data_IF_228430644384
#
_entry.id   IF_228430644384
#
_cell.length_a   1.000
_cell.length_b   1.000
_cell.length_c   1.000
_cell.angle_alpha   90.00
_cell.angle_beta   90.00
_cell.angle_gamma   90.00
#
_symmetry.space_group_name_H-M   'P 1'
#
loop_
_entity.id
_entity.type
_entity.pdbx_description
1 polymer ?
#
# COMPACT_ATOMS: atom_id res chain seq x y z
N UNK A 1 11.56 -1.13 19.17
CA UNK A 1 12.01 0.45 18.08
C UNK A 1 10.42 -0.05 17.79
N UNK A 2 10.04 1.76 17.70
CA UNK A 2 8.72 1.73 17.08
C UNK A 2 7.62 1.47 17.37
N UNK A 3 7.71 1.26 19.11
CA UNK A 3 6.06 0.09 19.67
C UNK A 3 4.98 0.92 18.82
N UNK A 4 5.06 2.00 19.47
CA UNK A 4 3.97 2.77 19.16
C UNK A 4 3.37 3.04 17.71
N UNK A 5 4.20 3.09 16.12
CA UNK A 5 3.97 2.99 15.16
C UNK A 5 3.70 1.41 14.84
N UNK A 6 4.12 0.14 15.59
CA UNK A 6 3.54 -1.23 15.52
C UNK A 6 2.55 -1.49 15.70
N UNK A 7 1.98 -0.97 16.95
CA UNK A 7 0.69 -0.34 17.50
C UNK A 7 -0.41 -0.23 15.86
N UNK A 8 -0.09 1.02 15.88
CA UNK A 8 -0.74 1.83 14.87
C UNK A 8 -0.90 0.81 13.47
N UNK A 9 0.01 0.31 12.77
CA UNK A 9 0.19 -0.35 11.70
C UNK A 9 -0.61 -1.39 12.12
N UNK A 10 -0.51 -2.26 13.12
CA UNK A 10 -0.70 -3.91 13.30
C UNK A 10 -2.62 -3.47 13.34
N UNK A 11 -3.46 -2.09 14.17
CA UNK A 11 -4.69 -2.36 14.08
C UNK A 11 -5.32 -1.48 12.83
N UNK A 12 -4.41 -0.73 11.92
CA UNK A 12 -4.40 -0.38 10.88
C UNK A 12 -5.16 -2.23 9.70
N UNK A 13 -4.39 -2.49 10.05
CA UNK A 13 -4.46 -4.07 9.32
C UNK A 13 -5.58 -4.81 9.70
N UNK A 14 -5.66 -4.89 10.97
CA UNK A 14 -6.84 -5.43 11.35
C UNK A 14 -8.68 -4.54 10.67
N UNK A 15 -8.37 -3.47 10.84
CA UNK A 15 -9.73 -2.60 9.91
C UNK A 15 -9.83 -3.26 8.46
N UNK A 16 -8.57 -3.31 7.88
CA UNK A 16 -8.73 -4.30 6.72
C UNK A 16 -9.96 -5.53 6.51
N UNK A 17 -9.92 -6.32 7.30
CA UNK A 17 -10.50 -7.46 7.74
C UNK A 17 -11.77 -6.98 8.20
N UNK A 18 -12.44 -5.88 9.06
CA UNK A 18 -13.45 -5.27 10.03
C UNK A 18 -13.79 -4.88 8.90
N UNK A 19 -13.45 -3.89 7.54
CA UNK A 19 -14.42 -3.49 6.73
C UNK A 19 -14.42 -4.26 5.10
N UNK A 20 -14.16 -5.53 5.66
CA UNK A 20 -14.52 -6.55 4.43
C UNK A 20 -13.37 -6.37 2.87
N UNK A 21 -12.07 -5.25 3.28
CA UNK A 21 -11.19 -4.93 2.34
C UNK A 21 -10.35 -6.41 1.92
N UNK A 22 -9.99 -7.64 2.61
CA UNK A 22 -9.23 -8.32 2.19
C UNK A 22 -10.10 -9.48 2.67
N UNK A 23 -9.39 -10.75 2.13
CA UNK A 23 -9.86 -12.12 1.94
C UNK A 23 -8.91 -13.12 2.65
N UNK A 24 -8.65 -14.02 3.30
CA UNK A 24 -7.69 -14.54 3.99
C UNK A 24 -6.20 -13.79 4.39
N UNK A 25 -5.02 -14.11 4.23
CA UNK A 25 -3.98 -13.31 4.87
C UNK A 25 -3.61 -11.66 3.44
N UNK A 26 -4.58 -11.96 2.50
CA UNK A 26 -3.81 -10.90 1.49
C UNK A 26 -3.98 -9.31 1.80
N UNK A 27 -3.67 -8.60 1.38
CA UNK A 27 -3.53 -7.21 1.56
C UNK A 27 -2.60 -6.88 2.97
N UNK A 28 -2.04 -5.27 2.92
CA UNK A 28 -1.62 -5.16 3.98
C UNK A 28 -1.19 -3.39 4.53
N UNK A 29 -1.33 -3.11 5.61
CA UNK A 29 -0.41 -1.72 6.08
C UNK A 29 0.75 -1.67 5.90
N UNK A 30 1.34 -0.50 5.60
CA UNK A 30 2.64 -0.36 6.12
C UNK A 30 2.67 1.06 6.85
N UNK A 31 3.23 1.53 7.55
CA UNK A 31 3.63 2.92 7.81
C UNK A 31 5.34 3.42 7.99
N UNK A 32 5.99 4.75 7.57
CA UNK A 32 6.95 5.16 8.01
C UNK A 32 7.06 5.87 8.82
N UNK A 33 8.41 6.16 9.38
CA UNK A 33 8.86 6.82 10.40
C UNK A 33 10.22 7.54 9.72
N UNK A 34 9.47 8.76 8.98
CA UNK A 34 10.44 9.96 8.65
C UNK A 34 11.81 10.22 9.14
N UNK A 35 11.33 10.20 10.65
CA UNK A 35 12.98 10.73 11.21
C UNK A 35 14.01 9.64 11.18
N UNK A 36 13.25 8.17 11.70
CA UNK A 36 15.11 7.45 11.72
C UNK A 36 14.69 6.63 10.25
N UNK A 37 13.98 6.62 9.05
CA UNK A 37 13.57 5.99 7.63
C UNK A 37 13.21 4.50 7.79
N UNK A 38 12.68 4.54 9.09
CA UNK A 38 12.04 3.03 9.29
C UNK A 38 10.94 2.67 8.90
N UNK A 39 10.42 1.79 8.08
CA UNK A 39 9.30 1.26 8.09
C UNK A 39 8.51 -0.14 8.18
N UNK A 40 7.48 0.05 9.02
CA UNK A 40 6.85 -0.51 9.98
C UNK A 40 6.11 -1.45 8.83
N UNK A 41 5.62 -2.72 8.81
CA UNK A 41 4.91 -3.92 7.52
C UNK A 41 4.05 -4.81 8.34
N UNK A 42 3.36 -5.57 7.83
CA UNK A 42 2.76 -6.41 8.35
C UNK A 42 3.37 -7.54 7.41
N UNK A 43 3.65 -8.41 8.45
CA UNK A 43 4.14 -10.11 7.94
C UNK A 43 3.41 -10.41 7.26
N UNK A 44 4.13 -11.78 6.28
CA UNK A 44 3.84 -12.11 5.11
C UNK A 44 3.07 -13.43 6.23
N UNK A 45 2.01 -13.94 5.27
CA UNK A 45 1.47 -15.09 5.54
C UNK A 45 0.79 -15.19 6.93
N UNK A 46 0.64 -14.52 8.03
CA UNK A 46 0.07 -14.47 9.36
C UNK A 46 -1.27 -14.03 9.53
N UNK A 47 -2.11 -15.02 9.73
CA UNK A 47 -3.35 -14.63 9.61
C UNK A 47 -3.90 -13.39 10.79
N UNK A 48 -4.62 -12.98 10.24
CA UNK A 48 -5.29 -11.60 10.90
C UNK A 48 -5.38 -12.10 12.19
N UNK A 49 -6.14 -13.39 12.77
CA UNK A 49 -6.86 -13.61 13.97
C UNK A 49 -5.83 -13.90 15.04
N UNK A 50 -4.58 -14.36 14.59
CA UNK A 50 -3.31 -14.86 14.99
C UNK A 50 -2.28 -13.77 15.70
N UNK A 51 -2.38 -12.96 14.70
CA UNK A 51 -1.18 -11.64 14.39
C UNK A 51 -1.71 -10.53 15.62
N UNK A 52 -0.13 -9.93 16.14
CA UNK A 52 0.23 -9.46 17.12
C UNK A 52 0.73 -7.99 16.77
N UNK A 53 0.85 -7.28 17.65
CA UNK A 53 1.82 -6.34 17.23
C UNK A 53 3.02 -5.99 16.87
N UNK A 54 3.99 -6.95 17.75
CA UNK A 54 5.10 -7.89 17.91
C UNK A 54 5.36 -8.30 16.91
N UNK A 55 4.67 -8.71 16.32
CA UNK A 55 4.65 -9.36 14.69
C UNK A 55 4.86 -8.46 13.79
N UNK A 56 4.88 -7.45 13.85
CA UNK A 56 5.08 -6.28 12.86
C UNK A 56 6.66 -6.09 12.83
N UNK A 57 7.01 -5.99 11.51
CA UNK A 57 8.20 -6.09 10.57
C UNK A 57 8.74 -4.84 10.46
N UNK A 58 10.41 -4.51 11.21
CA UNK A 58 10.71 -2.91 11.16
C UNK A 58 11.25 -2.91 9.49
N UNK A 59 11.71 -2.67 8.92
CA UNK A 59 12.62 -2.78 7.71
C UNK A 59 12.95 -1.13 7.11
N UNK A 60 14.53 -1.40 6.94
CA UNK A 60 15.14 -0.05 6.23
C UNK A 60 14.67 -0.01 4.78
N UNK A 61 14.85 1.65 4.23
CA UNK A 61 14.41 1.90 2.31
C UNK A 61 15.24 0.86 1.43
N UNK A 62 16.05 -0.02 2.44
CA UNK A 62 16.37 -0.84 1.69
C UNK A 62 16.55 -2.03 1.41
N UNK A 63 15.23 -2.22 2.38
CA UNK A 63 14.41 -3.68 2.61
C UNK A 63 15.07 -4.77 3.39
N UNK A 64 16.47 -4.13 4.42
CA UNK A 64 17.01 -4.84 5.71
C UNK A 64 15.80 -4.77 6.27
N UNK A 65 15.66 -6.37 7.19
CA UNK A 65 14.91 -6.20 8.04
C UNK A 65 15.68 -5.66 9.30
N UNK A 66 15.12 -4.88 10.07
CA UNK A 66 16.11 -4.12 11.66
C UNK A 66 15.41 -4.59 12.74
N UNK A 67 14.38 -5.11 12.77
CA UNK A 67 13.66 -5.23 13.49
C UNK A 67 12.35 -6.76 13.72
N UNK A 68 12.44 -7.27 14.25
CA UNK A 68 11.74 -8.40 13.81
C UNK A 68 12.10 -10.17 13.46
N UNK A 69 11.30 -11.53 13.43
CA UNK A 69 11.81 -12.33 12.90
C UNK A 69 11.09 -12.97 12.00
N UNK A 70 9.94 -12.35 11.58
CA UNK A 70 8.83 -13.04 10.69
C UNK A 70 9.45 -12.59 9.32
N UNK A 71 8.90 -12.63 8.11
CA UNK A 71 9.33 -12.39 6.84
C UNK A 71 8.25 -11.51 6.69
N UNK A 72 8.77 -10.16 6.33
CA UNK A 72 8.33 -8.94 6.01
C UNK A 72 7.09 -9.45 5.05
N UNK A 73 5.99 -8.42 4.67
CA UNK A 73 5.22 -8.36 3.48
C UNK A 73 5.96 -9.00 1.88
N UNK A 74 5.40 -9.82 1.23
CA UNK A 74 5.73 -9.86 0.20
C UNK A 74 5.85 -8.46 -0.56
N UNK A 75 4.78 -7.57 -0.35
CA UNK A 75 5.04 -6.32 -1.24
C UNK A 75 5.39 -5.45 -0.43
N UNK A 76 6.15 -5.71 0.39
CA UNK A 76 7.06 -4.47 0.94
C UNK A 76 8.21 -3.81 -0.08
N UNK A 77 8.34 -4.34 -1.01
CA UNK A 77 9.73 -3.84 -2.15
C UNK A 77 8.58 -2.62 -2.80
N UNK A 78 7.44 -3.25 -3.07
CA UNK A 78 6.43 -1.86 -3.45
C UNK A 78 6.03 -0.96 -3.08
N UNK A 79 5.98 -1.00 -1.72
CA UNK A 79 5.87 0.63 -0.57
C UNK A 79 6.96 0.95 -0.20
N UNK A 80 8.48 0.07 -0.40
CA UNK A 80 9.82 1.04 -0.03
C UNK A 80 10.06 1.89 -1.54
N UNK A 81 9.63 1.69 -2.73
CA UNK A 81 9.65 2.45 -3.81
C UNK A 81 8.77 3.68 -3.70
N UNK A 82 7.07 3.26 -3.23
CA UNK A 82 6.88 4.43 -3.07
C UNK A 82 6.93 5.61 -1.85
N UNK A 83 7.46 5.27 -1.07
CA UNK A 83 8.15 6.00 0.00
C UNK A 83 9.19 6.46 -0.15
N UNK A 84 9.95 6.25 -1.22
CA UNK A 84 11.21 6.94 -2.14
C UNK A 84 10.89 7.83 -2.79
N UNK A 85 9.84 7.46 -3.52
CA UNK A 85 9.31 8.24 -4.53
C UNK A 85 8.23 9.24 -4.02
N UNK A 86 7.79 9.29 -3.08
CA UNK A 86 6.56 10.66 -2.41
C UNK A 86 7.23 10.65 -0.70
N UNK A 87 7.94 11.77 -0.89
CA UNK A 87 8.65 11.99 0.56
C UNK A 87 7.30 12.83 1.62
N UNK A 88 6.18 13.06 1.35
CA UNK A 88 4.85 13.64 1.99
C UNK A 88 4.26 12.25 2.30
N UNK A 89 4.16 10.97 2.31
CA UNK A 89 3.47 10.25 2.75
C UNK A 89 4.01 9.35 3.50
N UNK A 90 3.08 9.23 4.62
CA UNK A 90 3.44 8.14 6.15
C UNK A 90 2.94 7.05 6.33
N UNK A 91 1.84 6.83 5.43
CA UNK A 91 1.54 4.91 5.34
C UNK A 91 1.32 4.96 3.36
N UNK A 92 1.16 3.25 3.45
CA UNK A 92 0.79 2.82 2.35
C UNK A 92 -0.07 1.54 2.62
N UNK A 93 -1.11 1.29 1.97
CA UNK A 93 -2.23 0.06 1.79
C UNK A 93 -2.36 -0.38 0.58
N UNK A 94 -2.02 -1.58 0.72
CA UNK A 94 -2.69 -2.70 -0.77
C UNK A 94 -3.83 -3.38 -0.23
N UNK A 95 -4.85 -3.79 -1.06
CA UNK A 95 -5.85 -4.88 -0.55
C UNK A 95 -6.17 -5.09 -1.81
N UNK A 96 -6.97 -6.14 -2.02
CA UNK A 96 -7.61 -6.77 -3.26
C UNK A 96 -9.73 -6.77 -3.16
N UNK A 97 -9.56 -5.64 -2.83
CA UNK A 97 -10.72 -4.86 -2.93
C UNK A 97 -11.95 -5.35 -4.01
N UNK A 98 -13.10 -5.76 -3.74
CA UNK A 98 -13.99 -6.30 -4.89
C UNK A 98 -14.19 -5.28 -6.57
N UNK A 99 -14.43 -4.22 -5.71
CA UNK A 99 -14.74 -3.35 -6.76
C UNK A 99 -13.58 -2.50 -7.30
N UNK A 100 -12.26 -2.03 -6.51
CA UNK A 100 -11.48 -1.38 -7.10
C UNK A 100 -10.42 -2.41 -8.09
N UNK A 101 -10.43 -3.74 -7.16
CA UNK A 101 -9.92 -4.78 -7.86
C UNK A 101 -10.58 -5.16 -9.66
N UNK A 102 -11.74 -5.12 -9.45
CA UNK A 102 -12.58 -5.14 -10.98
C UNK A 102 -12.53 -4.03 -11.80
N UNK A 103 -12.04 -2.75 -11.02
CA UNK A 103 -12.02 -1.48 -12.14
C UNK A 103 -10.06 -1.80 -12.69
N UNK A 104 -9.78 -2.30 -11.77
CA UNK A 104 -8.00 -2.72 -12.07
C UNK A 104 -8.09 -3.87 -13.11
N UNK A 105 -8.53 -4.45 -12.99
CA UNK A 105 -8.68 -5.71 -13.86
C UNK A 105 -9.14 -5.16 -15.20
N UNK A 106 -10.27 -4.39 -15.15
CA UNK A 106 -10.60 -3.51 -16.60
C UNK A 106 -9.53 -2.21 -17.02
N UNK A 107 -8.42 -1.97 -16.15
CA UNK A 107 -7.92 -1.35 -17.26
C UNK A 107 -8.02 0.12 -17.25
N UNK A 108 -9.52 0.41 -16.21
CA UNK A 108 -9.87 2.17 -16.42
C UNK A 108 -9.43 2.76 -15.34
N UNK A 109 -9.76 4.02 -15.18
CA UNK A 109 -9.69 4.73 -14.41
C UNK A 109 -10.61 4.68 -13.82
N UNK A 110 -10.80 4.83 -12.42
CA UNK A 110 -12.14 5.32 -11.41
C UNK A 110 -12.86 6.87 -11.86
N UNK A 111 -13.56 7.04 -12.17
CA UNK A 111 -14.54 8.14 -12.58
C UNK A 111 -14.33 9.09 -11.40
N UNK A 112 -14.15 10.28 -11.21
CA UNK A 112 -14.61 11.36 -9.92
C UNK A 112 -16.17 11.84 -10.59
N UNK A 113 -16.97 10.91 -10.04
CA UNK A 113 -18.46 11.40 -10.97
C UNK A 113 -19.49 11.58 -9.60
N UNK A 114 -18.86 11.86 -8.09
CA UNK A 114 -19.69 11.92 -7.18
C UNK A 114 -19.20 12.68 -5.93
N UNK A 115 -20.24 13.50 -5.98
CA UNK A 115 -19.53 14.53 -4.31
C UNK A 115 -18.99 13.79 -3.02
N UNK A 116 -19.20 12.38 -2.64
CA UNK A 116 -18.59 11.52 -1.80
C UNK A 116 -16.90 11.22 -2.05
N UNK A 117 -16.97 10.60 -3.37
CA UNK A 117 -15.98 10.64 -4.19
C UNK A 117 -14.82 11.81 -4.20
N UNK A 118 -15.47 12.89 -4.30
CA UNK A 118 -14.44 14.56 -4.99
C UNK A 118 -14.50 14.72 -3.29
N UNK A 119 -14.62 14.63 -2.10
CA UNK A 119 -14.39 14.48 -0.44
C UNK A 119 -13.01 14.23 -0.23
N UNK A 120 -12.44 13.03 -1.36
CA UNK A 120 -11.72 12.24 -0.51
C UNK A 120 -10.25 11.94 -1.92
N UNK A 121 -11.00 12.75 -3.07
CA UNK A 121 -10.08 12.46 -4.51
C UNK A 121 -10.36 13.43 -5.30
N UNK A 122 -9.18 14.44 -5.53
CA UNK A 122 -9.63 15.41 -6.74
C UNK A 122 -9.87 15.33 -7.60
N UNK A 123 -9.06 14.59 -8.36
CA UNK A 123 -8.86 13.65 -10.00
C UNK A 123 -9.81 12.20 -9.71
N UNK A 124 -9.70 11.61 -11.28
CA UNK A 124 -10.42 10.37 -10.93
C UNK A 124 -8.94 9.23 -10.24
N UNK A 125 -9.43 8.18 -10.17
CA UNK A 125 -8.34 7.42 -9.07
C UNK A 125 -7.31 6.89 -10.68
N UNK A 126 -6.64 7.05 -10.44
CA UNK A 126 -5.95 6.43 -12.24
C UNK A 126 -5.30 5.01 -12.06
N UNK A 127 -5.33 4.31 -13.04
CA UNK A 127 -4.87 2.75 -13.05
C UNK A 127 -3.54 3.22 -13.97
N UNK A 128 -2.91 2.27 -13.60
CA UNK A 128 -1.48 2.31 -14.52
C UNK A 128 -1.22 1.48 -15.83
N UNK A 129 -0.83 1.66 -16.43
CA UNK A 129 0.15 0.88 -17.86
C UNK A 129 -0.32 -0.70 -17.80
N UNK A 130 0.10 -1.14 -18.59
CA UNK A 130 0.01 -3.02 -18.52
C UNK A 130 1.82 -3.08 -17.99
N UNK A 131 2.02 -4.02 -17.11
CA UNK A 131 3.57 -4.17 -16.90
C UNK A 131 3.98 -5.01 -17.72
N UNK A 132 5.34 -4.65 -18.64
CA UNK A 132 5.56 -5.73 -19.43
C UNK A 132 6.41 -6.92 -19.05
N UNK A 133 6.16 -8.25 -19.84
CA UNK A 133 6.55 -9.23 -19.59
C UNK A 133 7.87 -9.40 -18.33
N UNK A 134 8.59 -9.01 -18.62
CA UNK A 134 10.00 -8.95 -18.12
C UNK A 134 10.08 -8.04 -16.52
N UNK A 135 9.11 -7.37 -16.35
CA UNK A 135 8.63 -6.21 -15.16
C UNK A 135 8.38 -7.63 -14.76
N UNK A 136 6.90 -8.32 -15.16
CA UNK A 136 6.27 -9.19 -14.34
C UNK A 136 6.93 -10.82 -13.94
N UNK A 137 8.41 -11.16 -14.67
CA UNK A 137 8.91 -12.32 -14.64
C UNK A 137 10.20 -11.82 -13.82
N UNK A 138 10.46 -10.54 -13.66
CA UNK A 138 11.71 -10.11 -12.86
C UNK A 138 11.26 -9.36 -11.38
N UNK A 139 11.48 -8.88 -11.01
CA UNK A 139 11.32 -7.94 -9.61
C UNK A 139 9.89 -7.38 -9.18
N UNK A 140 9.01 -8.26 -9.47
CA UNK A 140 7.59 -7.84 -9.74
C UNK A 140 6.85 -6.87 -8.82
N UNK A 141 7.06 -7.20 -7.56
CA UNK A 141 6.72 -6.14 -6.52
C UNK A 141 7.05 -4.93 -6.18
N UNK A 142 8.65 -4.47 -7.18
CA UNK A 142 9.83 -3.54 -7.14
C UNK A 142 8.90 -3.00 -8.71
N UNK A 143 9.05 -3.72 -9.88
CA UNK A 143 8.51 -3.12 -10.62
C UNK A 143 6.91 -2.47 -10.78
N UNK A 144 5.55 -3.12 -9.43
CA UNK A 144 4.94 -2.76 -9.57
C UNK A 144 5.10 -1.11 -8.71
N UNK A 145 5.66 -1.00 -7.97
CA UNK A 145 5.75 0.07 -7.37
C UNK A 145 6.87 1.33 -8.45
N UNK A 146 7.71 1.16 -9.43
CA UNK A 146 7.88 1.68 -10.39
C UNK A 146 6.43 2.06 -11.06
N UNK A 147 5.92 1.29 -11.46
CA UNK A 147 4.27 1.41 -12.64
C UNK A 147 3.65 2.66 -11.60
N UNK A 148 3.34 2.40 -10.56
CA UNK A 148 2.08 3.32 -9.30
C UNK A 148 3.08 4.62 -9.83
N UNK A 149 4.94 4.66 -9.39
CA UNK A 149 5.37 5.59 -9.13
C UNK A 149 5.53 6.65 -10.74
N UNK A 150 5.49 5.99 -12.09
CA UNK A 150 5.36 6.40 -13.49
C UNK A 150 4.00 7.00 -12.99
N UNK A 151 3.03 6.50 -13.04
CA UNK A 151 1.36 6.83 -12.84
C UNK A 151 1.37 8.10 -12.60
N UNK A 152 1.80 8.10 -11.00
CA UNK A 152 2.00 9.65 -10.53
C UNK A 152 1.99 10.80 -10.86
N UNK A 153 3.37 10.57 -12.87
CA UNK A 153 3.83 11.76 -13.40
C UNK A 153 2.81 12.83 -13.63
N UNK A 154 3.17 14.29 -12.50
CA UNK A 154 2.14 14.91 -13.45
C UNK A 154 1.22 14.85 -12.28
N UNK A 155 0.79 14.09 -11.43
CA UNK A 155 -0.37 14.29 -10.31
C UNK A 155 0.45 14.56 -8.77
N UNK A 156 -0.75 14.78 -8.01
CA UNK A 156 -0.42 14.82 -6.59
C UNK A 156 -0.34 13.94 -5.48
N UNK A 157 0.02 12.97 -5.44
CA UNK A 157 -0.86 11.60 -4.44
C UNK A 157 -1.16 11.69 -3.18
N UNK A 158 -1.32 13.20 -2.85
CA UNK A 158 -2.16 13.74 -1.42
C UNK A 158 -3.27 14.25 -2.11
N UNK A 159 -3.19 14.65 -3.15
CA UNK A 159 -4.52 15.32 -3.26
C UNK A 159 -5.34 14.12 -4.12
N UNK A 160 -4.72 13.02 -4.88
CA UNK A 160 -5.25 11.76 -5.13
C UNK A 160 -4.60 10.36 -4.59
N UNK A 161 -5.06 10.09 -3.25
CA UNK A 161 -4.18 9.46 -2.51
C UNK A 161 -4.74 7.93 -3.17
N UNK A 162 -5.24 7.17 -3.99
CA UNK A 162 -5.37 5.94 -4.84
C UNK A 162 -4.72 5.71 -6.24
N UNK A 163 -4.39 4.99 -6.44
CA UNK A 163 -4.17 4.27 -7.68
C UNK A 163 -3.94 2.74 -8.12
N UNK A 164 -4.81 2.29 -9.12
CA UNK A 164 -5.11 0.91 -9.48
C UNK A 164 -3.84 0.39 -10.20
N UNK A 165 -3.42 -0.73 -9.47
CA UNK A 165 -2.42 -1.48 -10.92
C UNK A 165 -2.93 -2.48 -11.56
N UNK A 166 -2.89 -2.43 -12.98
CA UNK A 166 -3.67 -3.08 -13.76
C UNK A 166 -3.44 -4.09 -13.57
N UNK A 167 -4.63 -4.93 -14.15
CA UNK A 167 -4.61 -6.48 -13.26
C UNK A 167 -4.21 -7.23 -12.38
N UNK A 168 -4.08 -6.36 -11.18
CA UNK A 168 -3.87 -6.61 -9.61
C UNK A 168 -4.97 -6.13 -8.70
N UNK A 169 -4.83 -5.05 -8.22
CA UNK A 169 -5.24 -4.51 -7.27
C UNK A 169 -4.91 -3.05 -7.15
N UNK A 170 -5.80 -2.35 -5.91
CA UNK A 170 -5.75 -0.85 -5.36
C UNK A 170 -4.19 -0.54 -4.39
N UNK A 171 -3.81 0.04 -4.60
CA UNK A 171 -2.72 0.84 -3.51
C UNK A 171 -3.05 2.16 -3.36
N UNK A 172 -3.54 2.79 -1.90
CA UNK A 172 -3.45 4.05 -1.52
C UNK A 172 -2.49 4.38 -0.08
N UNK A 173 -2.03 5.63 -0.09
CA UNK A 173 -1.20 6.49 0.37
C UNK A 173 -1.91 7.72 0.98
N UNK A 174 -1.55 7.42 2.39
CA UNK A 174 -1.72 8.40 3.32
C UNK A 174 -0.79 9.67 3.73
N UNK A 175 -1.05 10.51 3.81
CA UNK A 175 -0.42 12.21 4.33
C UNK A 175 0.24 11.48 5.69
N UNK A 176 -0.76 11.88 6.62
CA UNK A 176 -0.38 11.62 8.02
C UNK A 176 -0.87 10.73 8.55
N UNK A 177 -1.63 10.14 8.89
CA UNK A 177 -2.44 8.69 9.32
C UNK A 177 -2.55 7.88 8.47
N UNK A 178 -2.82 6.60 9.13
CA UNK A 178 -3.83 5.08 8.42
C UNK A 178 -5.29 5.55 8.91
N UNK A 179 -5.37 6.43 7.71
CA UNK A 179 -7.19 6.61 7.52
C UNK A 179 -7.47 5.81 6.50
N UNK A 180 -8.25 4.57 6.51
CA UNK A 180 -8.37 4.20 5.57
C UNK A 180 -9.46 5.09 4.62
N UNK A 181 -9.64 4.72 3.25
CA UNK A 181 -11.10 5.70 2.13
C UNK A 181 -12.28 4.73 2.45
#
# INVERSE_FOLDING_TARGET
>A
MLEALKEKVFHANLDLVKHGLVIFTWGNVSAIDRESGLVVIKPSGVSYDEMKAEDMVVVDLEGNIVEGNLRPSSDTPTHLVLYKAFPEIGGVVHTHSTYATAWAQAGCDIPNIGTTHADYFHEAIPCTADMTEEEVKGAYEMETGNVIVKRFEGMNPVHTPGVLVKNHGPFSVSYTHLTLP
#
